data_IF_771508627759
#
_entry.id   IF_771508627759
#
_cell.length_a   1.000
_cell.length_b   1.000
_cell.length_c   1.000
_cell.angle_alpha   90.00
_cell.angle_beta   90.00
_cell.angle_gamma   90.00
#
_symmetry.space_group_name_H-M   'P 1'
#
loop_
_entity.id
_entity.type
_entity.pdbx_description
1 polymer ?
#
# COMPACT_ATOMS: atom_id res chain seq x y z
N UNK A 1 24.18 -19.87 -17.12
CA UNK A 1 23.34 -18.64 -17.03
C UNK A 1 22.24 -18.93 -16.55
N UNK A 2 21.71 -18.01 -15.17
CA UNK A 2 20.59 -18.41 -14.23
C UNK A 2 18.89 -18.27 -15.26
N UNK A 3 18.29 -19.11 -15.84
CA UNK A 3 17.08 -18.39 -16.43
C UNK A 3 16.95 -17.19 -16.43
N UNK A 4 15.73 -16.20 -16.78
CA UNK A 4 15.14 -15.30 -16.32
C UNK A 4 14.27 -15.57 -16.07
N UNK A 5 13.72 -15.20 -14.88
CA UNK A 5 11.97 -15.47 -14.54
C UNK A 5 11.54 -13.84 -14.58
N UNK A 6 10.24 -14.13 -14.49
CA UNK A 6 9.27 -13.05 -14.34
C UNK A 6 9.67 -12.95 -13.08
N UNK A 7 9.20 -11.34 -12.00
CA UNK A 7 8.81 -11.21 -11.16
C UNK A 7 7.26 -10.38 -11.02
N UNK A 8 6.46 -11.30 -9.93
CA UNK A 8 4.77 -11.17 -10.22
C UNK A 8 4.64 -10.84 -8.70
N UNK A 9 4.19 -9.92 -8.82
CA UNK A 9 3.42 -9.00 -7.55
C UNK A 9 2.21 -8.65 -8.01
N UNK A 10 1.14 -9.26 -6.09
CA UNK A 10 -0.26 -8.72 -6.45
C UNK A 10 -0.26 -7.73 -6.22
N UNK A 11 -1.03 -6.80 -7.04
CA UNK A 11 -1.06 -5.39 -6.50
C UNK A 11 -2.50 -5.16 -5.83
N UNK A 12 -2.98 -5.35 -4.81
CA UNK A 12 -4.22 -5.36 -3.74
C UNK A 12 -4.78 -3.62 -4.05
N UNK A 13 -6.15 -3.61 -4.03
CA UNK A 13 -6.95 -2.16 -4.03
C UNK A 13 -8.08 -3.10 -3.51
N UNK A 14 -8.39 -2.27 -2.05
CA UNK A 14 -9.94 -2.69 -1.46
C UNK A 14 -11.11 -2.33 -2.64
N UNK A 15 -11.83 -3.48 -2.81
CA UNK A 15 -13.04 -3.58 -3.57
C UNK A 15 -12.81 -3.86 -4.86
N UNK A 16 -11.28 -3.45 -5.55
CA UNK A 16 -10.61 -4.23 -6.80
C UNK A 16 -10.74 -2.80 -7.75
N UNK A 17 -9.92 -3.05 -8.57
CA UNK A 17 -9.27 -1.74 -9.22
C UNK A 17 -10.04 -1.71 -10.19
N UNK A 18 -11.03 -2.21 -10.93
CA UNK A 18 -12.42 -1.23 -11.29
C UNK A 18 -13.40 -0.75 -10.41
N UNK A 19 -13.90 0.55 -10.79
CA UNK A 19 -14.40 1.10 -10.26
C UNK A 19 -15.52 0.53 -9.88
N UNK A 20 -16.74 -0.65 -10.43
CA UNK A 20 -17.69 -1.13 -10.67
C UNK A 20 -17.25 -2.68 -9.52
N UNK A 21 -16.22 -2.75 -9.36
CA UNK A 21 -15.56 -4.39 -8.99
C UNK A 21 -16.13 -4.82 -7.50
N UNK A 22 -17.04 -3.77 -6.74
CA UNK A 22 -17.70 -4.02 -5.43
C UNK A 22 -18.96 -4.57 -6.00
N UNK A 23 -19.62 -4.47 -6.93
CA UNK A 23 -20.83 -4.72 -7.85
C UNK A 23 -20.86 -6.04 -8.23
N UNK A 24 -20.04 -6.54 -8.35
CA UNK A 24 -20.21 -8.06 -9.21
C UNK A 24 -20.20 -9.09 -7.75
N UNK A 25 -21.27 -10.00 -9.16
CA UNK A 25 -22.04 -10.65 -8.06
C UNK A 25 -20.97 -11.81 -7.47
N UNK A 26 -19.06 -12.43 -8.09
CA UNK A 26 -18.53 -12.78 -7.39
C UNK A 26 -17.68 -12.22 -6.23
N UNK A 27 -18.00 -10.64 -5.89
CA UNK A 27 -17.15 -9.80 -4.83
C UNK A 27 -18.38 -10.37 -3.41
N UNK A 28 -17.75 -9.99 -2.20
CA UNK A 28 -18.02 -9.95 -1.33
C UNK A 28 -17.37 -8.17 -0.43
N UNK A 29 -18.43 -7.45 -0.28
CA UNK A 29 -18.14 -6.08 -0.06
C UNK A 29 -17.99 -5.79 1.54
N UNK A 30 -18.43 -6.89 1.81
CA UNK A 30 -18.42 -6.83 4.09
C UNK A 30 -17.31 -7.38 4.07
N UNK A 31 -16.16 -7.91 3.35
CA UNK A 31 -14.82 -8.15 3.69
C UNK A 31 -14.10 -7.06 3.31
N UNK A 32 -14.71 -5.79 3.01
CA UNK A 32 -13.61 -5.15 2.96
C UNK A 32 -12.41 -4.28 3.90
N UNK A 33 -12.91 -4.73 5.03
CA UNK A 33 -11.63 -4.07 6.39
C UNK A 33 -11.87 -5.76 7.03
N UNK A 34 -12.00 -7.05 6.76
CA UNK A 34 -11.66 -7.95 7.45
C UNK A 34 -10.41 -8.63 6.62
N UNK A 35 -9.30 -8.10 8.20
CA UNK A 35 -8.05 -9.06 7.81
C UNK A 35 -8.15 -10.60 7.77
N UNK A 36 -9.32 -11.30 7.86
CA UNK A 36 -8.63 -12.43 7.63
C UNK A 36 -8.27 -13.07 5.89
N UNK A 37 -9.47 -11.92 5.36
CA UNK A 37 -9.20 -12.03 3.40
C UNK A 37 -8.31 -11.62 3.16
N UNK A 38 -7.66 -10.42 3.34
CA UNK A 38 -6.06 -10.05 3.24
C UNK A 38 -4.93 -11.08 3.61
N UNK A 39 -5.34 -11.87 4.91
CA UNK A 39 -4.23 -12.86 5.29
C UNK A 39 -4.52 -13.91 4.41
N UNK A 40 -5.80 -14.28 3.45
CA UNK A 40 -5.82 -15.29 3.10
C UNK A 40 -5.22 -15.59 1.30
N UNK A 41 -5.97 -14.08 1.17
CA UNK A 41 -5.29 -13.59 -0.30
C UNK A 41 -3.96 -13.53 -0.48
N UNK A 42 -2.72 -13.23 0.57
CA UNK A 42 -1.31 -13.13 0.33
C UNK A 42 -1.18 -14.65 0.51
N UNK A 43 -1.70 -15.40 1.41
CA UNK A 43 -1.02 -17.07 1.67
C UNK A 43 -1.60 -17.50 -0.06
N UNK A 44 -2.21 -17.13 -0.87
CA UNK A 44 -3.12 -17.82 -1.59
C UNK A 44 -1.40 -17.48 -2.65
N UNK A 45 -1.24 -16.17 -2.90
CA UNK A 45 -0.30 -15.63 -3.65
C UNK A 45 1.14 -16.45 -3.61
N UNK A 46 0.74 -16.18 -1.93
CA UNK A 46 2.67 -17.13 -1.87
C UNK A 46 2.44 -18.57 -2.44
N UNK A 47 1.68 -19.39 -2.17
CA UNK A 47 1.37 -20.50 -2.40
C UNK A 47 1.44 -20.45 -4.27
N UNK A 48 0.99 -19.51 -4.42
CA UNK A 48 1.15 -19.66 -6.14
C UNK A 48 2.65 -18.83 -6.39
N UNK A 49 3.55 -18.92 -5.39
CA UNK A 49 4.94 -17.91 -6.28
C UNK A 49 4.93 -16.73 -6.64
N UNK A 50 4.03 -16.04 -6.14
CA UNK A 50 4.13 -14.69 -6.45
C UNK A 50 5.27 -13.89 -5.68
N UNK A 51 6.54 -12.89 -5.80
CA UNK A 51 7.03 -12.26 -5.61
C UNK A 51 6.56 -11.40 -4.21
N UNK A 52 5.59 -10.97 -4.23
CA UNK A 52 4.81 -9.59 -3.65
C UNK A 52 3.43 -9.63 -3.43
N UNK A 53 3.08 -8.88 -2.13
CA UNK A 53 1.34 -8.34 -2.27
C UNK A 53 2.15 -6.64 -2.32
N UNK A 54 1.54 -6.37 -2.74
CA UNK A 54 1.56 -4.74 -3.16
C UNK A 54 0.12 -4.21 -2.40
N UNK A 55 0.36 -2.77 -1.59
CA UNK A 55 -0.65 -1.99 -1.39
C UNK A 55 -0.56 -0.72 -1.65
N UNK A 56 -0.92 -0.31 -2.35
CA UNK A 56 -1.10 1.22 -3.17
C UNK A 56 -1.87 2.04 -1.98
N UNK A 57 -1.05 3.17 -1.77
CA UNK A 57 -1.49 4.28 -0.76
C UNK A 57 -1.69 6.00 -1.23
N UNK A 58 -1.94 6.74 -0.77
CA UNK A 58 -2.99 8.01 -0.72
C UNK A 58 -3.28 9.23 0.30
N UNK A 59 -2.50 9.64 0.87
CA UNK A 59 -3.13 10.02 2.18
C UNK A 59 -4.48 10.97 2.06
N UNK A 60 -4.96 11.35 1.17
CA UNK A 60 -6.30 11.80 1.38
C UNK A 60 -7.37 10.92 0.79
N UNK A 61 -8.64 11.51 1.29
CA UNK A 61 -9.77 10.81 0.89
C UNK A 61 -10.58 11.14 -1.05
N UNK A 62 -10.63 10.51 -1.59
CA UNK A 62 -11.07 11.25 -2.99
C UNK A 62 -12.29 11.27 -2.91
N UNK A 63 -12.73 12.52 -4.02
CA UNK A 63 -14.12 13.37 -3.86
C UNK A 63 -15.11 12.16 -4.60
N UNK A 64 -14.90 11.37 -5.29
CA UNK A 64 -15.88 10.30 -5.84
C UNK A 64 -16.55 9.19 -4.96
N UNK A 65 -16.16 9.50 -3.61
CA UNK A 65 -16.59 7.88 -2.69
C UNK A 65 -18.18 7.83 -2.71
N UNK A 66 -19.00 8.31 -3.58
CA UNK A 66 -20.19 8.12 -3.91
C UNK A 66 -20.44 7.08 -4.71
N UNK A 67 -19.50 6.69 -5.83
CA UNK A 67 -19.01 5.72 -6.52
C UNK A 67 -18.69 4.10 -6.70
N UNK A 68 -16.94 4.31 -5.62
CA UNK A 68 -16.62 3.13 -5.19
C UNK A 68 -16.36 3.84 -4.32
N UNK A 69 -16.22 2.61 -3.12
CA UNK A 69 -15.39 2.55 -1.60
C UNK A 69 -13.82 2.45 -1.99
N UNK A 70 -13.06 3.94 -1.54
CA UNK A 70 -11.86 4.26 -1.94
C UNK A 70 -11.56 4.58 -0.85
N UNK A 71 -12.01 3.72 0.10
CA UNK A 71 -11.48 3.74 2.36
C UNK A 71 -10.57 2.59 2.36
N UNK A 72 -9.41 3.11 2.87
CA UNK A 72 -8.72 1.68 2.52
C UNK A 72 -7.61 2.11 4.18
N UNK A 73 -7.17 1.39 5.15
CA UNK A 73 -6.26 1.13 5.96
C UNK A 73 -4.89 1.77 5.31
N UNK A 74 -3.97 2.30 6.47
CA UNK A 74 -2.69 2.59 5.82
C UNK A 74 -2.06 1.05 5.60
N UNK A 75 -0.92 1.16 4.96
CA UNK A 75 -0.34 -0.03 4.63
C UNK A 75 0.47 -0.70 5.51
N UNK A 76 0.73 -0.27 6.46
CA UNK A 76 1.69 -0.73 7.65
C UNK A 76 0.89 -1.69 8.57
N UNK A 77 -0.44 -1.18 8.88
CA UNK A 77 -0.84 -1.77 9.98
C UNK A 77 -1.56 -3.36 8.96
N UNK A 78 -1.97 -2.98 7.67
CA UNK A 78 -2.37 -4.49 7.29
C UNK A 78 -0.75 -5.33 7.01
N UNK A 79 -0.25 -5.33 6.19
CA UNK A 79 1.12 -5.65 6.00
C UNK A 79 1.83 -6.21 7.12
N UNK A 80 1.95 -5.57 8.50
CA UNK A 80 2.07 -6.38 9.45
C UNK A 80 1.18 -7.31 9.94
N UNK A 81 0.16 -7.51 9.66
CA UNK A 81 -0.75 -8.47 10.43
C UNK A 81 -0.55 -9.60 8.91
N UNK A 82 -0.22 -9.01 8.27
CA UNK A 82 -0.50 -10.49 6.73
C UNK A 82 1.11 -10.94 7.09
N UNK A 83 2.11 -10.00 7.84
CA UNK A 83 3.83 -10.58 7.96
C UNK A 83 3.50 -11.48 9.03
N UNK A 84 2.47 -11.85 9.98
CA UNK A 84 2.50 -12.93 11.13
C UNK A 84 1.83 -13.92 9.92
N UNK A 85 1.22 -14.03 9.31
CA UNK A 85 0.16 -15.13 8.38
C UNK A 85 0.74 -16.22 7.34
N UNK A 86 2.11 -15.36 6.94
CA UNK A 86 2.70 -15.82 5.58
C UNK A 86 4.64 -15.72 5.60
N UNK A 87 5.95 -16.87 5.08
CA UNK A 87 6.47 -16.77 5.08
C UNK A 87 7.85 -16.36 4.66
N UNK A 88 7.30 -16.26 3.06
CA UNK A 88 8.20 -15.71 1.69
C UNK A 88 8.10 -14.98 0.91
N UNK A 89 6.74 -14.55 1.18
CA UNK A 89 5.94 -13.72 0.00
C UNK A 89 6.77 -11.83 0.54
N UNK A 90 7.21 -11.00 -0.59
CA UNK A 90 7.47 -9.99 -0.31
C UNK A 90 5.91 -8.92 0.11
N UNK A 91 6.28 -7.76 1.22
CA UNK A 91 5.50 -7.01 1.72
C UNK A 91 5.49 -5.44 1.68
N UNK A 92 4.92 -4.74 0.40
CA UNK A 92 5.21 -3.76 -0.32
C UNK A 92 4.45 -2.45 0.19
N UNK A 93 5.12 -1.34 1.03
CA UNK A 93 3.94 -0.47 1.38
C UNK A 93 4.58 0.55 0.68
N UNK A 94 3.25 1.38 -0.38
CA UNK A 94 3.09 2.81 -0.41
C UNK A 94 3.42 3.75 0.43
N UNK A 95 4.27 4.84 0.34
CA UNK A 95 4.54 5.57 1.92
C UNK A 95 4.86 6.61 1.15
N UNK A 96 4.60 8.52 1.62
CA UNK A 96 4.78 9.23 0.70
C UNK A 96 5.95 9.89 1.61
N UNK A 97 7.07 10.45 0.58
CA UNK A 97 7.65 11.31 1.43
C UNK A 97 7.62 12.77 1.72
N UNK A 98 6.58 13.22 0.90
CA UNK A 98 6.37 14.50 1.14
C UNK A 98 5.68 15.06 2.11
N UNK A 99 4.46 14.06 3.02
CA UNK A 99 3.30 14.51 4.35
C UNK A 99 3.99 13.37 5.14
N UNK A 100 5.04 12.47 5.10
CA UNK A 100 5.49 12.13 6.50
C UNK A 100 7.17 12.44 6.57
N UNK A 101 7.35 12.30 7.93
CA UNK A 101 8.87 11.98 8.57
C UNK A 101 10.17 11.62 8.46
N UNK A 102 11.14 11.25 7.82
CA UNK A 102 11.90 10.69 7.66
C UNK A 102 12.13 9.77 8.51
N UNK A 103 12.58 10.36 9.96
CA UNK A 103 12.85 9.74 11.02
C UNK A 103 11.16 8.70 11.26
N UNK A 104 10.22 9.15 11.40
CA UNK A 104 9.36 7.82 11.37
C UNK A 104 8.61 7.09 10.30
N UNK A 105 9.20 7.53 9.05
CA UNK A 105 8.64 6.05 8.19
C UNK A 105 9.73 5.51 8.32
N UNK A 106 11.23 5.76 8.33
CA UNK A 106 11.80 5.00 8.96
C UNK A 106 11.76 3.89 9.89
N UNK A 107 12.02 4.41 10.94
CA UNK A 107 10.80 3.41 12.07
C UNK A 107 9.74 2.37 11.82
N UNK A 108 8.89 3.17 10.76
CA UNK A 108 7.85 2.03 10.14
C UNK A 108 7.99 0.76 9.19
N UNK A 109 9.27 1.02 8.46
CA UNK A 109 9.64 -0.05 7.61
C UNK A 109 10.61 -0.82 8.68
N UNK A 110 11.56 -0.31 9.82
CA UNK A 110 12.55 -0.88 10.44
C UNK A 110 12.08 -2.07 10.70
N UNK A 111 10.54 -1.62 11.90
CA UNK A 111 9.91 -2.57 12.25
C UNK A 111 9.06 -3.52 11.82
N UNK A 112 8.48 -3.21 10.42
CA UNK A 112 7.74 -4.03 9.49
C UNK A 112 8.71 -5.07 8.74
N UNK A 113 10.35 -4.74 8.89
CA UNK A 113 11.19 -5.55 8.10
C UNK A 113 11.13 -6.64 9.46
N UNK A 114 11.75 -6.14 10.26
CA UNK A 114 11.73 -6.85 11.69
C UNK A 114 10.72 -7.50 11.46
N UNK A 115 9.73 -7.32 11.50
CA UNK A 115 8.61 -8.30 11.99
C UNK A 115 8.37 -9.52 11.23
N UNK A 116 9.22 -8.98 9.73
CA UNK A 116 8.55 -10.04 8.39
C UNK A 116 9.69 -11.08 8.16
N UNK A 117 10.80 -10.36 8.74
CA UNK A 117 12.05 -11.28 9.14
C UNK A 117 12.85 -10.88 7.31
N UNK A 118 13.02 -9.38 6.67
CA UNK A 118 13.29 -9.08 5.88
C UNK A 118 12.72 -9.12 4.57
N UNK A 119 11.50 -8.84 4.90
CA UNK A 119 10.33 -9.07 3.77
C UNK A 119 10.12 -7.42 3.23
N UNK A 120 10.20 -6.76 3.79
CA UNK A 120 9.54 -5.29 3.77
C UNK A 120 10.27 -4.87 2.10
N UNK A 121 9.40 -3.84 1.54
CA UNK A 121 9.65 -3.01 0.00
C UNK A 121 8.95 -2.15 0.38
N UNK A 122 9.17 -0.89 0.06
CA UNK A 122 9.08 0.47 -0.10
C UNK A 122 8.80 1.17 -1.52
N UNK A 123 7.42 1.05 -1.52
CA UNK A 123 7.03 2.40 -3.19
C UNK A 123 6.96 3.24 -2.96
N UNK A 124 8.46 4.48 -3.43
CA UNK A 124 8.22 5.72 -2.93
C UNK A 124 7.34 6.39 -3.38
N UNK A 125 6.70 7.61 -3.19
CA UNK A 125 5.76 8.37 -3.74
C UNK A 125 6.08 9.69 -3.23
N UNK A 126 5.38 10.78 -3.56
CA UNK A 126 5.57 12.31 -3.50
C UNK A 126 3.99 12.53 -3.47
N UNK A 127 3.05 11.69 -3.23
CA UNK A 127 1.67 11.96 -3.42
C UNK A 127 1.09 12.89 -4.21
N UNK A 128 0.56 12.23 -5.34
CA UNK A 128 -0.23 13.19 -6.35
C UNK A 128 -1.74 13.85 -5.87
N UNK A 129 -2.33 14.02 -5.13
CA UNK A 129 -3.52 14.35 -4.56
C UNK A 129 -3.26 15.67 -3.99
N UNK A 130 -4.03 17.03 -4.77
CA UNK A 130 -3.77 18.15 -3.88
C UNK A 130 -4.78 18.09 -2.58
N UNK A 131 -5.73 17.24 -2.56
CA UNK A 131 -6.61 17.43 -1.32
C UNK A 131 -5.71 16.87 0.07
N UNK A 132 -4.76 16.29 -0.57
CA UNK A 132 -3.60 15.55 0.98
C UNK A 132 -3.43 16.86 1.85
N UNK A 133 -3.13 18.09 1.30
CA UNK A 133 -2.22 19.30 2.10
C UNK A 133 -3.21 19.46 2.77
N UNK A 134 -4.47 19.56 2.96
CA UNK A 134 -5.21 19.90 4.02
C UNK A 134 -5.21 19.34 5.39
N UNK A 135 -4.72 17.91 4.98
CA UNK A 135 -5.06 16.59 6.00
C UNK A 135 -3.84 16.66 6.78
N UNK A 136 -2.63 17.48 6.32
CA UNK A 136 -1.42 17.46 6.77
C UNK A 136 -1.36 18.93 7.30
N UNK A 137 -2.00 19.82 6.93
CA UNK A 137 -1.94 21.32 8.20
C UNK A 137 -1.60 22.17 6.77
N UNK A 138 -1.15 22.07 5.68
CA UNK A 138 -0.64 22.77 4.77
C UNK A 138 -1.76 23.52 3.41
N UNK A 139 -1.76 24.94 3.61
CA UNK A 139 -2.50 25.44 2.77
C UNK A 139 -2.79 25.22 1.55
N UNK A 140 -1.23 24.53 0.40
CA UNK A 140 -1.38 24.13 -0.48
C UNK A 140 -0.69 22.91 -0.98
N UNK A 141 -0.73 22.27 -1.69
CA UNK A 141 0.09 20.80 -2.14
C UNK A 141 1.74 21.54 -2.97
N UNK A 142 2.25 20.98 -2.24
CA UNK A 142 3.65 21.51 -2.73
C UNK A 142 4.18 21.23 -4.20
N UNK A 143 4.62 22.20 -5.03
CA UNK A 143 4.90 22.15 -6.15
C UNK A 143 5.55 20.51 -6.90
N UNK A 144 5.58 20.36 -8.30
CA UNK A 144 6.28 18.88 -8.54
C UNK A 144 7.40 19.01 -8.29
N UNK A 145 8.48 20.02 -8.75
CA UNK A 145 9.87 19.91 -8.37
C UNK A 145 10.39 19.76 -7.09
N UNK A 146 9.62 20.66 -5.80
CA UNK A 146 10.20 20.71 -4.84
C UNK A 146 10.02 19.27 -3.91
N UNK A 147 8.60 18.92 -4.22
CA UNK A 147 8.57 17.36 -3.72
C UNK A 147 9.16 16.18 -3.69
N UNK A 148 9.88 16.32 -5.26
CA UNK A 148 11.18 15.19 -5.66
C UNK A 148 12.36 15.75 -5.16
N UNK A 149 12.81 17.04 -5.01
CA UNK A 149 13.48 17.26 -4.46
C UNK A 149 13.68 17.02 -3.27
N UNK A 150 12.34 16.84 -2.17
CA UNK A 150 12.22 16.63 -0.92
C UNK A 150 12.96 15.32 -1.04
N UNK A 151 11.99 14.40 -1.49
CA UNK A 151 12.35 12.96 -1.96
C UNK A 151 13.55 12.43 -2.34
N UNK A 152 14.89 13.28 -2.73
CA UNK A 152 16.11 12.85 -2.86
C UNK A 152 16.64 13.20 -1.54
N UNK A 153 16.27 14.14 -0.31
CA UNK A 153 17.43 14.46 0.95
C UNK A 153 16.62 13.24 1.69
N UNK A 154 15.21 12.85 1.69
CA UNK A 154 14.60 12.28 2.73
C UNK A 154 15.19 10.74 3.05
#
# INVERSE_FOLDING_TARGET
>A
MSARTLHLNLFVYPGGHHEAAWRHHGTDPDRLLDIGFYQDLARRAEAAAFDAVFFADGPSLADNVRYASRFRLEPFTWLSAIAAATERIGLIATASTTYTEPYNLARLFSSLDHLSGGRAGWNIVTTGAPQAAGNFGLDEHPVHAERYDRAREF
#
